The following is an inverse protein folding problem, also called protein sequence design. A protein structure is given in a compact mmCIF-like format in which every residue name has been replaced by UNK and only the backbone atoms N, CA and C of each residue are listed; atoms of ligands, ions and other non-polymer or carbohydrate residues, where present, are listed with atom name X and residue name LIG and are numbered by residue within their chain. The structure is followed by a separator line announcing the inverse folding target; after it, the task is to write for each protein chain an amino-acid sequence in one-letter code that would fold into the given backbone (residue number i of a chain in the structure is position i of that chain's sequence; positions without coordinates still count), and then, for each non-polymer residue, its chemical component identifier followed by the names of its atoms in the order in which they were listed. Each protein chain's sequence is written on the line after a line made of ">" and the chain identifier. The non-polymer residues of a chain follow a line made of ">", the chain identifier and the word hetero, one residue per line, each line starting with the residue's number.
data_IF_947605041324
#
_entry.id   IF_947605041324
#
_cell.length_a   1.000
_cell.length_b   1.000
_cell.length_c   1.000
_cell.angle_alpha   90.00
_cell.angle_beta   90.00
_cell.angle_gamma   90.00
#
_symmetry.space_group_name_H-M   'P 1'
#
loop_
_entity.id
_entity.type
_entity.pdbx_description
1 polymer ?
#
# COMPACT_ATOMS: atom_id res chain seq x y z
N UNK A 1 1.48 4.97 -23.51
CA UNK A 1 2.25 4.59 -22.20
C UNK A 1 0.77 4.07 -21.32
N UNK A 2 0.54 2.81 -21.59
CA UNK A 2 -0.50 2.45 -20.22
C UNK A 2 -0.34 2.18 -18.66
N UNK A 3 -0.86 3.74 -18.01
CA UNK A 3 -0.85 3.66 -16.46
C UNK A 3 -1.55 2.63 -16.17
N UNK A 4 -1.04 2.01 -15.27
CA UNK A 4 -1.63 0.60 -14.37
C UNK A 4 -3.32 1.00 -13.72
N UNK A 5 -4.00 0.01 -14.15
CA UNK A 5 -5.37 0.60 -13.36
C UNK A 5 -5.20 0.73 -11.98
N UNK A 6 -6.08 1.86 -11.53
CA UNK A 6 -6.57 1.91 -9.73
C UNK A 6 -7.25 0.15 -9.26
N UNK A 7 -6.71 0.13 -8.02
CA UNK A 7 -7.01 -0.87 -7.11
C UNK A 7 -8.06 -0.46 -6.27
N UNK A 8 -9.19 -1.40 -6.04
CA UNK A 8 -10.67 -0.59 -5.83
C UNK A 8 -10.02 -0.04 -4.34
N UNK A 9 -9.12 0.18 -3.89
CA UNK A 9 -8.32 1.06 -2.83
C UNK A 9 -8.21 2.36 -3.12
N UNK A 10 -8.73 2.81 -4.59
CA UNK A 10 -7.71 3.94 -5.42
C UNK A 10 -6.26 3.93 -5.48
N UNK A 11 -5.31 2.96 -5.32
CA UNK A 11 -3.92 2.97 -5.00
C UNK A 11 -3.70 1.75 -6.42
N UNK A 12 -2.55 2.19 -6.99
CA UNK A 12 -1.97 1.89 -7.88
C UNK A 12 -1.28 0.80 -7.44
N UNK A 13 -0.78 0.22 -6.18
CA UNK A 13 -0.49 -0.59 -6.14
C UNK A 13 -0.60 -1.51 -4.48
N UNK A 14 -0.73 -2.41 -4.43
CA UNK A 14 -1.42 -3.44 -2.73
C UNK A 14 -1.77 -4.66 -3.31
N UNK A 15 -3.12 -4.71 -1.73
CA UNK A 15 -3.48 -5.91 -2.30
C UNK A 15 -5.20 -5.70 -3.16
N UNK A 16 -5.29 -6.21 -3.87
CA UNK A 16 -6.80 -5.48 -5.15
C UNK A 16 -7.85 -6.30 -3.73
N UNK A 17 -8.05 -5.99 -2.96
CA UNK A 17 -9.39 -6.11 -1.93
C UNK A 17 -10.82 -5.44 -2.22
N UNK A 18 -11.81 -5.79 -2.59
CA UNK A 18 -12.72 -5.07 -2.41
C UNK A 18 -13.75 -5.55 -1.45
N UNK A 19 -14.29 -4.55 -0.33
CA UNK A 19 -15.22 -4.92 0.38
C UNK A 19 -16.41 -5.17 -0.28
N UNK A 20 -17.41 -6.49 -0.01
CA UNK A 20 -18.45 -6.04 0.23
C UNK A 20 -19.59 -5.21 0.49
N UNK A 21 -20.50 -4.88 -0.10
CA UNK A 21 -21.45 -3.85 -0.04
C UNK A 21 -22.64 -3.96 1.03
N UNK A 22 -22.23 -5.40 1.27
CA UNK A 22 -23.37 -6.10 2.35
C UNK A 22 -23.09 -6.30 4.03
N UNK A 23 -21.92 -5.63 3.87
CA UNK A 23 -20.98 -5.01 5.20
C UNK A 23 -22.32 -4.95 6.55
N UNK A 24 -22.57 -5.58 7.53
CA UNK A 24 -23.03 -4.64 8.59
C UNK A 24 -21.87 -3.75 9.47
N UNK A 25 -22.15 -2.64 10.01
CA UNK A 25 -21.51 -2.11 10.81
C UNK A 25 -20.63 -3.02 11.68
N UNK A 26 -20.57 -3.64 12.51
CA UNK A 26 -20.35 -4.98 13.50
C UNK A 26 -19.09 -5.42 12.58
N UNK A 27 -19.41 -6.13 11.06
CA UNK A 27 -18.40 -6.97 10.40
C UNK A 27 -17.68 -6.26 9.75
N UNK A 28 -17.60 -4.51 9.25
CA UNK A 28 -16.53 -3.78 8.81
C UNK A 28 -15.82 -3.78 10.33
N UNK A 29 -16.41 -2.97 11.71
CA UNK A 29 -15.64 -2.95 12.79
C UNK A 29 -14.36 -4.35 13.21
N UNK A 30 -15.03 -5.56 13.19
CA UNK A 30 -14.57 -6.96 13.19
C UNK A 30 -13.05 -6.87 12.28
N UNK A 31 -13.69 -6.49 11.14
CA UNK A 31 -12.31 -6.41 9.94
C UNK A 31 -11.47 -5.23 10.21
N UNK A 32 -11.66 -4.03 10.53
CA UNK A 32 -10.96 -2.84 11.24
C UNK A 32 -9.75 -3.58 12.16
N UNK A 33 -10.16 -4.29 13.50
CA UNK A 33 -9.62 -4.44 14.61
C UNK A 33 -8.91 -5.73 13.97
N UNK A 34 -9.07 -6.49 13.08
CA UNK A 34 -8.20 -7.54 12.36
C UNK A 34 -7.33 -7.15 11.84
N UNK A 35 -7.33 -6.11 11.41
CA UNK A 35 -6.47 -5.20 10.05
C UNK A 35 -5.73 -4.68 11.34
N UNK A 36 -5.90 -4.01 12.74
CA UNK A 36 -5.07 -3.36 13.43
C UNK A 36 -3.98 -3.90 14.19
N UNK A 37 -4.90 -5.08 14.24
CA UNK A 37 -3.94 -6.07 14.92
C UNK A 37 -2.81 -7.11 14.25
N UNK A 38 -2.79 -6.79 12.70
CA UNK A 38 -2.24 -7.62 11.88
C UNK A 38 -1.48 -6.66 11.83
N UNK A 39 -1.68 -5.33 11.86
CA UNK A 39 -0.50 -4.28 11.12
C UNK A 39 0.28 -4.10 12.54
N UNK A 40 0.06 -4.33 14.13
CA UNK A 40 0.68 -4.48 15.22
C UNK A 40 1.53 -5.75 15.15
N UNK A 41 1.49 -6.82 14.76
CA UNK A 41 1.98 -7.49 14.94
C UNK A 41 3.14 -7.83 13.13
N UNK A 42 2.62 -7.20 12.48
CA UNK A 42 3.72 -7.43 11.18
C UNK A 42 4.92 -6.26 11.71
N UNK A 43 4.53 -5.07 12.28
CA UNK A 43 5.67 -3.65 12.38
C UNK A 43 6.45 -4.62 13.38
N UNK A 44 5.79 -5.43 14.82
CA UNK A 44 7.16 -6.10 15.54
C UNK A 44 8.15 -6.84 15.21
N UNK A 45 7.46 -7.87 14.66
CA UNK A 45 8.22 -8.55 13.96
C UNK A 45 9.13 -8.18 12.80
N UNK A 46 8.98 -7.56 11.89
CA UNK A 46 9.42 -6.98 10.32
C UNK A 46 9.85 -5.06 10.23
N UNK A 47 9.19 -4.35 11.34
CA UNK A 47 9.19 -3.17 11.32
C UNK A 47 10.68 -2.50 10.35
N UNK A 48 11.77 -2.71 10.77
CA UNK A 48 12.91 -2.46 10.44
C UNK A 48 12.95 -3.01 8.44
N UNK A 49 12.97 -4.43 8.76
CA UNK A 49 12.99 -4.42 6.88
C UNK A 49 11.97 -3.84 6.48
N UNK A 50 10.87 -3.57 7.17
CA UNK A 50 9.82 -2.62 6.18
C UNK A 50 9.71 -1.64 5.96
N UNK A 51 10.73 -0.71 6.96
CA UNK A 51 11.63 0.61 6.87
C UNK A 51 12.48 0.63 5.86
N UNK A 52 13.35 -0.46 5.57
CA UNK A 52 14.49 -0.21 4.68
C UNK A 52 14.09 -0.64 3.25
N UNK A 53 12.97 -1.40 3.22
CA UNK A 53 11.91 -1.52 1.99
C UNK A 53 11.58 -0.38 1.51
N UNK A 54 10.79 0.20 2.37
CA UNK A 54 9.77 1.27 2.14
C UNK A 54 10.89 2.86 1.56
N UNK A 55 12.04 2.70 2.26
CA UNK A 55 13.14 3.60 1.77
C UNK A 55 13.94 3.35 0.09
N UNK A 56 14.08 2.16 -0.06
CA UNK A 56 14.14 1.64 -0.92
C UNK A 56 13.60 2.00 -1.98
N UNK A 57 12.27 1.38 -2.35
CA UNK A 57 11.04 2.09 -3.77
C UNK A 57 10.88 3.33 -3.12
N UNK A 58 11.00 3.90 -2.46
CA UNK A 58 11.09 5.61 -2.36
C UNK A 58 12.17 6.54 -3.13
N UNK A 59 13.32 5.53 -3.42
CA UNK A 59 14.41 6.32 -3.58
C UNK A 59 14.93 5.56 -5.05
N UNK A 60 14.18 4.58 -5.15
CA UNK A 60 14.31 4.35 -7.14
C UNK A 60 12.66 4.92 -7.82
N UNK A 61 11.82 5.05 -6.93
CA UNK A 61 10.44 6.04 -8.00
C UNK A 61 11.58 7.95 -8.22
N UNK A 62 12.10 7.92 -7.21
CA UNK A 62 13.08 9.27 -7.42
C UNK A 62 13.98 9.56 -8.99
N UNK A 63 14.61 8.67 -8.80
CA UNK A 63 15.77 7.78 -9.78
C UNK A 63 14.82 8.00 -11.27
N UNK A 64 13.82 7.23 -10.81
CA UNK A 64 12.94 7.51 -12.39
C UNK A 64 12.50 8.31 -12.68
N UNK A 65 12.03 9.37 -11.94
CA UNK A 65 11.28 10.93 -12.22
C UNK A 65 12.75 11.22 -12.24
N UNK A 66 13.97 11.94 -12.14
CA UNK A 66 14.73 12.27 -12.05
C UNK A 66 15.03 11.92 -13.88
N UNK A 67 15.31 10.52 -14.31
CA UNK A 67 15.59 9.99 -15.49
C UNK A 67 14.67 10.78 -16.91
N UNK A 68 13.23 11.15 -16.41
CA UNK A 68 12.29 11.72 -17.09
C UNK A 68 12.10 13.26 -17.42
N UNK A 69 13.13 13.59 -16.29
CA UNK A 69 13.04 15.18 -16.57
C UNK A 69 14.03 15.51 -17.77
N UNK A 70 13.57 16.18 -19.27
CA UNK A 70 14.32 16.43 -20.08
C UNK A 70 15.35 17.66 -19.85
N UNK A 71 16.73 17.50 -20.38
CA UNK A 71 17.40 18.80 -20.43
C UNK A 71 16.84 19.44 -21.13
N UNK A 72 16.70 21.05 -20.49
CA UNK A 72 16.34 22.16 -21.10
C UNK A 72 16.28 22.32 -22.57
#
# INVERSE_FOLDING_TARGET
>A
MSSAPLLPSGRRRGLPFVVPDDWTPEQALAVFELLDDLLATITDFYGVQLHEQLRELRASRDVRTRKHDPPF
#
